data_IF_949364774828
#
_entry.id   IF_949364774828
#
_cell.length_a   1.000
_cell.length_b   1.000
_cell.length_c   1.000
_cell.angle_alpha   90.00
_cell.angle_beta   90.00
_cell.angle_gamma   90.00
#
_symmetry.space_group_name_H-M   'P 1'
#
loop_
_entity.id
_entity.type
_entity.pdbx_description
1 polymer ?
#
# COMPACT_ATOMS: atom_id res chain seq x y z
N UNK A 1 0.67 5.29 -0.68
CA UNK A 1 0.37 5.71 -2.37
C UNK A 1 -0.92 6.72 -2.43
N UNK A 2 -0.83 7.00 -3.89
CA UNK A 2 -2.42 7.70 -4.00
C UNK A 2 -3.35 7.02 -4.64
N UNK A 3 -2.95 6.14 -5.50
CA UNK A 3 -4.01 5.50 -6.26
C UNK A 3 -3.64 3.87 -6.78
N UNK A 4 -4.87 3.30 -6.38
CA UNK A 4 -5.24 2.07 -6.99
C UNK A 4 -5.89 1.59 -8.04
N UNK A 5 -5.96 1.30 -9.59
CA UNK A 5 -6.89 1.07 -10.23
C UNK A 5 -6.37 -0.01 -11.07
N UNK A 6 -5.33 -0.63 -11.20
CA UNK A 6 -4.12 -1.78 -12.26
C UNK A 6 -5.12 -2.99 -11.58
N UNK A 7 -5.96 -3.45 -12.38
CA UNK A 7 -6.41 -5.01 -12.46
C UNK A 7 -5.92 -6.05 -12.04
N UNK A 8 -4.75 -6.10 -12.73
CA UNK A 8 -3.47 -7.12 -12.25
C UNK A 8 -2.81 -7.08 -11.10
N UNK A 9 -2.64 -6.38 -10.56
CA UNK A 9 -2.16 -6.10 -8.93
C UNK A 9 -3.33 -6.35 -8.70
N UNK A 10 -4.38 -5.36 -8.44
CA UNK A 10 -5.60 -6.07 -7.43
C UNK A 10 -5.90 -7.75 -7.51
N UNK A 11 -5.85 -8.23 -8.64
CA UNK A 11 -6.15 -9.58 -8.50
C UNK A 11 -4.96 -10.39 -8.03
N UNK A 12 -3.72 -9.88 -7.81
CA UNK A 12 -2.41 -10.86 -6.97
C UNK A 12 -3.00 -10.30 -5.86
N UNK A 13 -3.05 -9.53 -5.10
CA UNK A 13 -3.50 -8.47 -4.00
C UNK A 13 -4.83 -10.05 -3.36
N UNK A 14 -5.55 -9.86 -3.98
CA UNK A 14 -6.51 -10.90 -3.68
C UNK A 14 -6.11 -12.20 -3.31
N UNK A 15 -5.46 -12.98 -4.27
CA UNK A 15 -5.17 -14.25 -4.59
C UNK A 15 -4.24 -13.73 -3.23
N UNK A 16 -3.15 -13.11 -2.29
CA UNK A 16 -2.08 -13.33 -1.77
C UNK A 16 -3.14 -13.64 -0.45
N UNK A 17 -4.13 -12.56 0.16
CA UNK A 17 -4.99 -12.31 0.74
C UNK A 17 -5.60 -14.09 1.04
N UNK A 18 -6.58 -14.39 -0.08
CA UNK A 18 -6.83 -15.64 -0.14
C UNK A 18 -5.67 -16.99 0.50
N UNK A 19 -4.64 -16.88 0.16
CA UNK A 19 -3.62 -17.44 0.91
C UNK A 19 -3.30 -17.19 2.78
N UNK A 20 -3.42 -16.24 3.13
CA UNK A 20 -3.78 -15.49 4.34
C UNK A 20 -2.29 -14.70 4.45
N UNK A 21 -2.06 -14.06 3.57
CA UNK A 21 -1.24 -12.51 3.59
C UNK A 21 -2.26 -11.67 4.27
N UNK A 22 -1.64 -11.21 5.28
CA UNK A 22 -2.42 -9.64 5.88
C UNK A 22 -1.80 -8.70 5.01
N UNK A 23 -2.78 -7.94 4.67
CA UNK A 23 -2.07 -7.05 3.51
C UNK A 23 -3.32 -5.25 3.92
N UNK A 24 -2.28 -4.00 4.07
CA UNK A 24 -2.44 -2.61 4.59
C UNK A 24 -2.21 -2.01 3.42
N UNK A 25 -3.55 -1.19 2.79
CA UNK A 25 -3.10 -0.46 1.63
C UNK A 25 -3.59 1.20 2.57
N UNK A 26 -2.25 1.84 2.47
CA UNK A 26 -2.34 3.25 2.95
C UNK A 26 -2.66 4.15 1.15
N UNK A 27 -3.67 4.00 0.69
CA UNK A 27 -4.29 5.21 -0.53
C UNK A 27 -5.31 6.19 -0.28
N UNK A 28 -4.71 7.24 -0.66
CA UNK A 28 -5.37 8.47 -0.44
C UNK A 28 -6.13 9.09 -1.21
N UNK A 29 -6.30 8.29 -2.70
CA UNK A 29 -7.25 9.03 -4.08
C UNK A 29 -7.94 8.01 -4.14
N UNK A 30 -7.84 7.37 -5.61
CA UNK A 30 -8.90 6.56 -6.02
C UNK A 30 -8.50 4.68 -5.88
N UNK A 31 -9.56 4.33 -5.58
CA UNK A 31 -8.93 2.63 -4.59
C UNK A 31 -9.87 2.61 -5.36
N UNK A 32 -10.07 1.20 -6.29
CA UNK A 32 -11.11 0.44 -6.88
C UNK A 32 -10.86 -0.90 -6.45
N UNK A 33 -10.02 -1.21 -5.17
CA UNK A 33 -9.86 -2.52 -4.62
C UNK A 33 -11.45 -2.41 -3.67
N UNK A 34 -11.55 -3.47 -3.48
CA UNK A 34 -12.90 -3.90 -2.26
C UNK A 34 -12.41 -4.32 -1.50
N UNK A 35 -12.18 -3.80 -0.11
CA UNK A 35 -11.61 -4.79 1.09
C UNK A 35 -12.66 -5.62 1.63
N UNK A 36 -11.88 -6.84 2.33
CA UNK A 36 -13.48 -7.62 3.87
C UNK A 36 -14.27 -8.17 3.14
N UNK A 37 -13.82 -8.70 1.61
CA UNK A 37 -15.30 -9.39 1.06
C UNK A 37 -14.75 -11.13 1.26
N UNK A 38 -15.99 -11.67 1.57
CA UNK A 38 -15.74 -13.21 2.14
C UNK A 38 -14.77 -13.95 1.37
N UNK A 39 -13.83 -14.54 1.79
CA UNK A 39 -12.94 -15.60 1.12
C UNK A 39 -12.34 -14.83 -0.14
N UNK A 40 -12.41 -13.83 -0.23
CA UNK A 40 -11.66 -12.73 -1.39
C UNK A 40 -10.25 -12.11 -0.77
N UNK A 41 -10.97 -10.98 0.21
CA UNK A 41 -10.07 -10.17 0.58
C UNK A 41 -10.64 -9.52 1.79
N UNK A 42 -10.95 -10.48 2.68
CA UNK A 42 -11.11 -10.62 4.23
C UNK A 42 -9.30 -10.16 4.82
N UNK A 43 -8.23 -10.31 4.47
CA UNK A 43 -6.61 -10.15 4.83
C UNK A 43 -6.37 -8.86 4.22
N UNK A 44 -7.39 -7.87 3.89
CA UNK A 44 -6.93 -6.80 3.26
C UNK A 44 -7.49 -5.84 4.18
N UNK A 45 -6.66 -4.56 4.35
CA UNK A 45 -7.59 -3.39 5.09
C UNK A 45 -7.31 -2.11 4.09
N UNK A 46 -8.34 -1.12 3.74
CA UNK A 46 -7.73 0.06 3.28
C UNK A 46 -7.98 1.35 3.70
N UNK A 47 -6.79 1.76 3.96
CA UNK A 47 -7.11 3.31 4.66
C UNK A 47 -6.93 4.31 3.70
N UNK A 48 -7.59 5.48 3.74
CA UNK A 48 -7.03 6.92 3.42
C UNK A 48 -6.80 7.95 4.09
N UNK A 49 -5.57 8.83 4.49
CA UNK A 49 -5.05 9.94 5.30
C UNK A 49 -5.70 11.07 4.57
N UNK A 50 -6.33 12.29 5.04
CA UNK A 50 -6.71 12.90 4.68
C UNK A 50 -6.08 13.81 5.65
N UNK A 51 -5.27 14.58 5.31
CA UNK A 51 -4.73 15.51 6.99
C UNK A 51 -4.10 16.89 6.22
N UNK A 52 -3.81 17.86 6.71
CA UNK A 52 -3.04 19.60 6.27
C UNK A 52 -2.05 19.36 5.04
N UNK A 53 -1.76 17.94 5.40
CA UNK A 53 -0.43 17.87 4.10
C UNK A 53 -0.93 16.75 3.18
N UNK A 54 -0.14 17.36 1.68
CA UNK A 54 -0.76 16.34 1.01
C UNK A 54 0.18 15.07 0.38
N UNK A 55 0.07 13.57 1.56
CA UNK A 55 0.39 12.19 1.60
C UNK A 55 1.22 11.68 0.33
N UNK A 56 1.78 11.90 -0.51
CA UNK A 56 2.43 11.92 -1.63
C UNK A 56 3.21 10.23 -1.78
N UNK A 57 3.60 10.36 -0.78
CA UNK A 57 4.36 9.21 -0.71
C UNK A 57 3.95 7.70 -1.51
N UNK A 58 4.75 6.83 -2.09
CA UNK A 58 4.60 5.43 -2.35
C UNK A 58 5.81 4.78 -1.77
N UNK A 59 5.40 3.86 -0.92
CA UNK A 59 5.84 3.06 -0.05
C UNK A 59 5.18 1.67 -0.71
N UNK A 60 6.41 0.62 -0.45
CA UNK A 60 6.02 -0.91 -0.75
C UNK A 60 6.90 -1.50 0.81
N UNK A 61 6.35 -2.26 1.46
CA UNK A 61 6.69 -2.82 2.74
C UNK A 61 6.64 -4.54 2.08
N UNK A 62 7.11 -5.39 2.43
CA UNK A 62 7.07 -6.90 2.48
C UNK A 62 7.95 -7.32 3.56
N UNK A 63 6.98 -7.89 4.42
CA UNK A 63 7.53 -8.45 5.76
C UNK A 63 8.71 -10.00 5.14
N UNK A 64 8.53 -10.37 4.21
CA UNK A 64 9.51 -11.52 3.64
C UNK A 64 9.90 -12.30 4.66
N UNK A 65 9.54 -13.07 5.39
CA UNK A 65 9.49 -14.24 6.24
C UNK A 65 10.39 -13.43 7.59
N UNK A 66 10.66 -12.44 7.68
CA UNK A 66 11.76 -11.65 8.80
C UNK A 66 12.76 -11.05 7.99
N UNK A 67 12.73 -11.51 6.45
CA UNK A 67 13.57 -10.47 5.69
C UNK A 67 13.26 -9.37 4.88
N UNK A 68 12.74 -8.55 5.85
CA UNK A 68 12.09 -7.44 5.61
C UNK A 68 12.43 -6.79 4.19
N UNK A 69 11.80 -6.11 3.22
CA UNK A 69 12.07 -5.20 2.11
C UNK A 69 11.17 -4.45 1.90
N UNK A 70 12.02 -3.12 1.78
CA UNK A 70 11.44 -1.83 1.91
C UNK A 70 12.03 -1.06 0.31
N UNK A 71 10.45 -0.63 -0.47
CA UNK A 71 10.72 0.12 -1.38
C UNK A 71 10.09 1.80 -1.57
N UNK A 72 10.54 2.29 -2.22
CA UNK A 72 10.25 3.91 -2.67
C UNK A 72 9.93 3.51 -3.81
N UNK A 73 8.69 4.46 -4.58
CA UNK A 73 8.66 4.84 -6.29
C UNK A 73 8.19 5.67 -6.44
N UNK A 74 8.30 6.12 -7.64
CA UNK A 74 7.77 7.25 -8.50
C UNK A 74 6.47 6.74 -8.94
N UNK A 75 6.08 5.82 -9.40
CA UNK A 75 4.75 4.90 -9.67
C UNK A 75 3.54 4.93 -8.44
N UNK A 76 2.48 5.40 -8.77
CA UNK A 76 1.24 4.56 -8.30
C UNK A 76 0.87 3.47 -9.03
N UNK A 77 -0.04 2.16 -8.05
CA UNK A 77 -0.59 0.95 -9.20
C UNK A 77 -1.68 1.45 -9.95
N UNK A 78 -1.50 2.26 -10.86
CA UNK A 78 -2.47 2.25 -11.90
C UNK A 78 -1.93 1.93 -13.77
N UNK A 79 -2.60 1.42 -14.86
CA UNK A 79 -2.34 1.16 -15.71
C UNK A 79 -1.30 2.17 -16.31
N UNK A 80 -1.50 3.17 -16.29
CA UNK A 80 -0.40 4.39 -17.24
C UNK A 80 0.82 4.45 -16.39
N UNK A 81 0.48 4.00 -15.01
CA UNK A 81 1.73 4.34 -14.77
C UNK A 81 3.03 2.78 -14.66
N UNK A 82 2.18 2.01 -15.04
CA UNK A 82 2.90 0.42 -15.20
C UNK A 82 3.26 0.19 -16.45
N UNK A 83 2.57 0.08 -17.55
CA UNK A 83 2.55 0.35 -19.07
C UNK A 83 2.67 1.42 -19.52
N UNK A 84 2.79 2.75 -19.60
CA UNK A 84 2.65 3.71 -20.22
C UNK A 84 4.23 4.77 -19.82
N UNK A 85 4.34 4.58 -18.97
CA UNK A 85 5.08 5.57 -18.27
C UNK A 85 6.65 4.67 -17.88
N UNK A 86 8.07 5.53 -18.37
CA UNK A 86 9.04 4.99 -16.96
C UNK A 86 8.57 5.85 -15.89
N UNK A 87 9.39 4.40 -14.85
CA UNK A 87 8.59 5.03 -13.65
C UNK A 87 9.65 4.24 -12.80
N UNK A 88 11.05 4.71 -11.20
CA UNK A 88 11.21 3.92 -10.57
C UNK A 88 10.53 3.26 -9.56
N UNK A 89 11.36 2.06 -9.10
CA UNK A 89 11.07 1.81 -7.57
C UNK A 89 12.75 1.07 -7.38
N UNK A 90 13.27 1.80 -6.05
CA UNK A 90 14.16 1.05 -5.86
C UNK A 90 13.83 0.38 -4.30
N UNK A 91 14.95 -0.10 -4.12
CA UNK A 91 14.74 -0.65 -2.61
C UNK A 91 15.75 0.52 -1.66
N UNK A 92 15.14 0.03 -0.39
CA UNK A 92 15.95 0.80 0.98
C UNK A 92 17.09 -0.42 1.73
N UNK A 93 18.16 -0.15 1.64
CA UNK A 93 18.84 -1.12 2.23
C UNK A 93 19.44 -0.65 3.39
N UNK A 94 19.61 0.55 4.12
CA UNK A 94 20.35 1.25 4.90
C UNK A 94 19.21 1.03 6.24
N UNK A 95 19.89 -0.16 7.20
CA UNK A 95 18.65 -0.39 7.87
C UNK A 95 17.92 1.24 8.86
N UNK A 96 18.58 2.13 9.13
CA UNK A 96 18.09 3.57 9.92
C UNK A 96 17.53 3.88 9.36
N UNK A 97 17.69 3.51 7.47
CA UNK A 97 16.46 4.33 6.61
C UNK A 97 14.85 3.49 6.92
N UNK A 98 15.20 1.78 6.48
CA UNK A 98 14.20 0.98 6.89
C UNK A 98 13.39 1.54 8.11
N UNK A 99 13.99 1.38 9.10
CA UNK A 99 13.54 1.47 10.73
C UNK A 99 12.57 2.72 10.43
N UNK A 100 13.46 4.29 10.32
CA UNK A 100 12.30 5.27 9.82
C UNK A 100 11.62 4.90 9.21
N UNK A 101 11.53 4.85 8.14
CA UNK A 101 10.54 4.25 6.57
C UNK A 101 9.37 3.50 7.67
N UNK A 102 9.42 2.32 8.34
CA UNK A 102 8.37 1.60 9.06
C UNK A 102 7.85 2.34 10.25
N UNK A 103 8.44 2.89 10.92
CA UNK A 103 7.94 4.51 12.06
C UNK A 103 6.79 4.80 11.32
N UNK A 104 7.34 5.73 9.97
CA UNK A 104 6.24 6.66 9.13
C UNK A 104 5.15 5.72 9.14
N UNK A 105 4.90 4.48 7.90
CA UNK A 105 4.10 3.73 8.21
C UNK A 105 2.84 3.24 9.22
N UNK A 106 3.84 3.01 10.55
CA UNK A 106 3.08 2.55 11.72
C UNK A 106 2.33 4.00 12.48
N UNK A 107 2.98 4.89 12.44
CA UNK A 107 1.75 6.42 12.42
C UNK A 107 0.72 6.03 11.36
N UNK A 108 0.90 6.10 10.36
CA UNK A 108 0.11 6.16 9.45
C UNK A 108 -1.03 4.88 9.81
N UNK A 109 -0.71 3.68 9.92
CA UNK A 109 -1.51 2.69 10.10
C UNK A 109 -2.46 3.09 11.87
N UNK A 110 -1.61 3.77 12.64
CA UNK A 110 -2.35 3.89 14.33
C UNK A 110 -3.15 5.15 14.08
N UNK A 111 -3.05 6.07 12.67
CA UNK A 111 -3.61 7.33 12.85
C UNK A 111 -5.31 7.37 13.17
N UNK A 112 -5.53 7.32 14.26
CA UNK A 112 -7.41 8.07 15.34
C UNK A 112 -7.97 9.02 14.79
N UNK A 113 -7.64 9.59 13.80
CA UNK A 113 -7.90 11.46 14.03
C UNK A 113 -8.74 11.56 12.16
N UNK A 114 -7.36 11.23 11.70
CA UNK A 114 -7.53 12.16 9.62
C UNK A 114 -7.63 10.72 9.03
N UNK A 115 -7.37 9.27 9.43
CA UNK A 115 -7.72 8.24 8.54
C UNK A 115 -9.24 7.59 8.50
N UNK A 116 -9.28 7.36 7.17
CA UNK A 116 -11.14 6.98 6.84
C UNK A 116 -10.74 5.47 6.44
N UNK A 117 -11.27 4.51 6.88
CA UNK A 117 -11.08 3.15 6.72
C UNK A 117 -12.58 2.91 5.48
N UNK A 118 -12.07 2.32 4.40
CA UNK A 118 -13.19 1.92 3.63
C UNK A 118 -13.77 0.74 3.79
N UNK A 119 -14.73 0.64 3.41
CA UNK A 119 -15.79 0.09 4.41
C UNK A 119 -16.64 -0.85 2.37
N UNK A 120 -16.82 -2.10 2.37
CA UNK A 120 -17.42 -2.65 1.15
C UNK A 120 -18.63 -2.90 0.59
#
# INVERSE_FOLDING_TARGET
>A
MNSLLDKKIILKLYQAAQKGVTIHLLVRGICVLRPGLPGVSEGITVRSIVGRLLEHSRIFYFSNDGDEKVYLSSADWMPRNLDQRVELLFPVDDPDHVQRIKAILNLGLEDNRKAYIMRS
#
